data_IF_054685955745
#
_entry.id   IF_054685955745
#
_cell.length_a   1.000
_cell.length_b   1.000
_cell.length_c   1.000
_cell.angle_alpha   90.00
_cell.angle_beta   90.00
_cell.angle_gamma   90.00
#
_symmetry.space_group_name_H-M   'P 1'
#
loop_
_entity.id
_entity.type
_entity.pdbx_description
1 polymer ?
#
# COMPACT_ATOMS: atom_id res chain seq x y z
N UNK A 1 -25.79 -1.87 8.01
CA UNK A 1 -25.09 -0.69 8.02
C UNK A 1 -24.93 -0.32 6.29
N UNK A 2 -25.65 1.30 5.84
CA UNK A 2 -25.63 1.25 4.96
C UNK A 2 -24.56 1.79 4.01
N UNK A 3 -23.81 1.34 3.27
CA UNK A 3 -22.44 1.58 2.54
C UNK A 3 -22.57 2.62 1.52
N UNK A 4 -22.77 3.90 1.96
CA UNK A 4 -22.90 5.03 1.28
C UNK A 4 -21.19 5.23 0.56
N UNK A 5 -20.98 4.89 -0.48
CA UNK A 5 -20.15 5.21 -1.49
C UNK A 5 -20.17 6.24 -1.45
N UNK A 6 -18.96 6.89 -0.09
CA UNK A 6 -18.50 8.28 -0.44
C UNK A 6 -17.99 8.73 -1.55
N UNK A 7 -18.53 9.15 -2.86
CA UNK A 7 -18.41 10.08 -4.00
C UNK A 7 -17.69 11.73 -3.76
N UNK A 8 -16.84 11.43 -4.48
CA UNK A 8 -15.72 12.82 -4.60
C UNK A 8 -16.07 13.55 -5.77
N UNK A 9 -16.15 14.55 -5.64
CA UNK A 9 -16.26 15.31 -7.08
C UNK A 9 -14.90 15.80 -7.24
N UNK A 10 -14.40 15.49 -8.85
CA UNK A 10 -12.77 15.81 -9.07
C UNK A 10 -12.15 16.78 -8.32
N UNK A 11 -12.70 18.32 -8.26
CA UNK A 11 -12.13 19.41 -6.91
C UNK A 11 -11.78 18.61 -5.87
N UNK A 12 -12.71 17.71 -4.79
CA UNK A 12 -11.85 17.08 -3.98
C UNK A 12 -11.23 15.74 -3.93
N UNK A 13 -11.79 15.15 -5.29
CA UNK A 13 -10.77 13.79 -5.34
C UNK A 13 -9.12 14.18 -5.35
N UNK A 14 -9.05 15.09 -6.48
CA UNK A 14 -7.24 15.52 -6.55
C UNK A 14 -6.46 16.18 -5.41
N UNK A 15 -7.12 17.03 -4.76
CA UNK A 15 -6.30 17.18 -3.44
C UNK A 15 -6.50 16.47 -2.50
N UNK A 16 -7.12 15.31 -1.90
CA UNK A 16 -7.25 14.27 -1.21
C UNK A 16 -5.96 13.45 -1.48
N UNK A 17 -5.97 12.77 -2.92
CA UNK A 17 -5.41 11.87 -3.69
C UNK A 17 -3.92 11.79 -3.51
N UNK A 18 -3.99 13.19 -4.01
CA UNK A 18 -2.80 13.89 -3.76
C UNK A 18 -1.72 14.12 -2.47
N UNK A 19 -2.61 14.31 -1.23
CA UNK A 19 -2.24 14.48 0.18
C UNK A 19 -2.08 12.64 0.96
N UNK A 20 -2.52 12.34 0.36
CA UNK A 20 -2.65 11.10 0.98
C UNK A 20 -0.99 10.09 0.22
N UNK A 21 -1.15 10.28 -0.76
CA UNK A 21 -0.15 9.90 -1.86
C UNK A 21 1.33 10.39 -1.23
N UNK A 22 1.63 11.93 -0.86
CA UNK A 22 2.40 12.24 -0.14
C UNK A 22 2.80 12.08 1.07
N UNK A 23 1.78 11.89 1.90
CA UNK A 23 1.64 11.37 3.25
C UNK A 23 2.37 9.89 3.36
N UNK A 24 2.03 8.97 2.59
CA UNK A 24 2.69 7.40 2.20
C UNK A 24 4.13 7.86 1.99
N UNK A 25 4.82 8.89 0.63
CA UNK A 25 6.31 9.00 0.28
C UNK A 25 6.78 9.38 1.56
N UNK A 26 6.36 10.16 2.22
CA UNK A 26 7.11 10.82 3.52
C UNK A 26 7.22 9.84 4.51
N UNK A 27 6.35 9.21 5.01
CA UNK A 27 6.32 8.24 6.03
C UNK A 27 7.85 6.91 5.38
N UNK A 28 7.43 6.32 4.18
CA UNK A 28 8.42 5.75 3.88
C UNK A 28 9.96 6.52 3.63
N UNK A 29 10.06 7.52 3.56
CA UNK A 29 11.28 8.57 3.75
C UNK A 29 11.80 8.59 5.28
N UNK A 30 11.12 9.04 6.09
CA UNK A 30 11.37 8.90 7.10
C UNK A 30 12.20 7.82 7.65
N UNK A 31 11.50 6.65 7.76
CA UNK A 31 12.46 5.03 7.72
C UNK A 31 13.59 4.98 7.06
N UNK A 32 13.71 6.23 6.47
CA UNK A 32 15.28 6.05 5.10
C UNK A 32 14.92 5.05 3.79
N UNK A 33 13.99 5.02 3.59
CA UNK A 33 13.82 4.44 2.34
C UNK A 33 13.45 5.33 0.88
N UNK A 34 14.12 4.70 0.00
CA UNK A 34 14.54 5.95 -0.93
C UNK A 34 13.70 5.34 -2.43
N UNK A 35 13.31 6.96 -3.19
CA UNK A 35 13.25 6.38 -4.38
C UNK A 35 14.30 7.29 -5.16
N UNK A 36 15.11 6.62 -5.75
CA UNK A 36 16.23 6.93 -6.84
C UNK A 36 15.50 6.96 -8.45
N UNK A 37 15.22 7.84 -9.03
CA UNK A 37 14.73 7.57 -10.26
C UNK A 37 15.83 6.87 -11.60
N UNK A 38 16.97 6.73 -11.51
CA UNK A 38 18.34 6.21 -12.02
C UNK A 38 19.15 4.90 -11.02
N UNK A 39 18.42 5.27 -9.82
CA UNK A 39 19.06 3.79 -9.29
C UNK A 39 18.16 2.77 -8.14
N UNK A 40 18.64 2.66 -7.07
CA UNK A 40 17.82 1.71 -6.13
C UNK A 40 16.26 2.64 -5.66
N UNK A 41 15.50 1.60 -5.67
CA UNK A 41 14.26 2.00 -5.32
C UNK A 41 13.49 1.19 -4.52
N UNK A 42 13.01 1.86 -3.40
CA UNK A 42 12.75 0.57 -2.69
C UNK A 42 11.00 0.36 -2.18
N UNK A 43 10.44 1.49 -2.70
CA UNK A 43 9.40 1.77 -3.26
C UNK A 43 8.85 2.47 -4.55
N UNK A 44 7.75 2.67 -5.12
CA UNK A 44 6.88 3.20 -6.11
C UNK A 44 5.57 3.83 -5.74
N UNK A 45 5.61 4.56 -5.81
CA UNK A 45 3.80 5.42 -5.40
C UNK A 45 3.26 5.43 -6.86
N UNK A 46 2.53 5.59 -7.26
CA UNK A 46 1.85 5.10 -8.78
C UNK A 46 1.16 6.35 -9.12
N UNK A 47 1.80 6.97 -10.38
CA UNK A 47 1.31 8.16 -10.20
C UNK A 47 0.28 7.80 -11.49
N UNK A 48 -0.95 7.52 -11.10
CA UNK A 48 -1.89 7.09 -12.26
C UNK A 48 -3.30 7.67 -11.55
N UNK A 49 -3.86 8.58 -11.88
CA UNK A 49 -5.10 9.23 -11.25
C UNK A 49 -6.05 8.39 -12.45
N UNK A 50 -6.49 6.87 -12.03
CA UNK A 50 -7.83 6.31 -12.69
C UNK A 50 -9.04 6.62 -12.53
N UNK A 51 -9.43 7.83 -11.74
CA UNK A 51 -10.12 8.51 -10.79
C UNK A 51 -11.35 7.33 -10.03
N UNK A 52 -10.19 6.58 -9.14
CA UNK A 52 -10.93 5.94 -8.11
C UNK A 52 -10.19 6.10 -6.79
N UNK A 53 -10.98 6.43 -5.23
CA UNK A 53 -9.71 6.42 -4.28
C UNK A 53 -9.22 5.19 -3.74
N UNK A 54 -8.03 5.43 -4.25
CA UNK A 54 -6.79 4.30 -4.19
C UNK A 54 -5.48 4.92 -4.39
N UNK A 55 -4.76 4.41 -3.35
CA UNK A 55 -3.58 4.89 -4.06
C UNK A 55 -2.77 3.40 -4.11
N UNK A 56 -1.73 3.20 -5.15
CA UNK A 56 -1.55 2.00 -5.57
C UNK A 56 0.61 2.70 -5.17
N UNK A 57 0.82 1.41 -4.02
CA UNK A 57 2.29 1.76 -3.54
C UNK A 57 2.55 0.58 -4.07
N UNK A 58 3.66 0.12 -4.52
CA UNK A 58 4.78 -0.60 -5.08
C UNK A 58 6.08 -0.75 -4.08
N UNK A 59 6.25 -2.07 -4.06
CA UNK A 59 7.47 -2.33 -2.82
C UNK A 59 8.49 -3.36 -3.34
N UNK A 60 10.05 -2.40 -3.68
CA UNK A 60 10.89 -3.58 -4.02
C UNK A 60 11.16 -4.16 -2.54
N UNK A 61 11.65 -3.18 -1.84
CA UNK A 61 12.18 -4.43 -0.71
C UNK A 61 11.16 -4.75 0.39
N UNK A 62 11.28 -6.27 0.71
CA UNK A 62 10.02 -6.87 1.34
C UNK A 62 10.11 -6.54 2.71
N UNK A 63 10.54 -5.65 3.72
CA UNK A 63 10.78 -4.50 4.95
C UNK A 63 9.30 -4.41 5.01
N UNK A 64 8.98 -3.44 4.01
CA UNK A 64 7.99 -2.46 3.32
C UNK A 64 6.84 -3.46 3.85
N UNK A 65 6.68 -4.84 4.47
CA UNK A 65 5.65 -5.61 4.48
C UNK A 65 5.42 -5.97 6.13
N UNK A 66 6.30 -5.39 6.79
CA UNK A 66 6.37 -5.71 8.17
C UNK A 66 5.38 -4.63 8.71
N UNK A 67 4.89 -5.77 10.16
CA UNK A 67 3.58 -5.42 10.01
C UNK A 67 3.25 -4.08 10.92
N UNK A 68 4.39 -3.06 11.59
CA UNK A 68 4.13 -2.12 12.24
C UNK A 68 3.88 -0.97 10.87
N UNK A 69 4.45 -1.29 9.49
CA UNK A 69 4.51 -0.53 8.33
C UNK A 69 3.13 -0.23 8.00
N UNK A 70 2.90 -1.46 7.47
CA UNK A 70 1.67 -1.62 7.45
C UNK A 70 0.17 -1.51 7.87
N UNK A 71 0.26 -1.56 9.26
CA UNK A 71 -0.32 -0.73 10.89
C UNK A 71 -0.41 0.91 10.18
N UNK A 72 0.92 1.74 10.15
CA UNK A 72 0.51 2.81 9.71
C UNK A 72 0.02 3.12 8.44
N UNK A 73 0.52 2.57 7.58
CA UNK A 73 -0.25 2.96 6.41
C UNK A 73 -1.87 2.52 5.90
N UNK A 74 -2.40 1.44 7.09
CA UNK A 74 -4.08 1.51 7.27
C UNK A 74 -4.56 2.95 8.38
N UNK A 75 -3.73 3.13 9.18
CA UNK A 75 -4.08 3.92 10.58
C UNK A 75 -3.90 5.35 9.57
N UNK A 76 -3.04 5.70 8.51
CA UNK A 76 -3.13 7.11 7.54
C UNK A 76 -4.58 7.20 7.17
N UNK A 77 -5.71 6.22 6.86
CA UNK A 77 -6.27 6.09 6.35
C UNK A 77 -7.56 6.91 7.12
N UNK A 78 -7.77 6.64 8.21
CA UNK A 78 -8.70 7.43 9.40
C UNK A 78 -8.88 9.22 8.94
N UNK A 79 -7.71 9.54 8.44
CA UNK A 79 -7.54 10.90 7.70
C UNK A 79 -8.33 11.47 6.27
N UNK A 80 -8.34 9.84 5.61
CA UNK A 80 -8.94 9.95 4.18
C UNK A 80 -10.28 9.02 3.77
N UNK A 81 -11.06 9.43 4.07
CA UNK A 81 -12.65 8.15 4.29
C UNK A 81 -12.94 7.90 2.98
N UNK A 82 -12.76 6.95 2.66
CA UNK A 82 -13.48 6.47 1.70
C UNK A 82 -12.16 5.95 0.40
N UNK A 83 -10.61 6.10 0.59
CA UNK A 83 -9.83 6.15 0.43
C UNK A 83 -9.18 4.69 0.87
N UNK A 84 -8.45 3.90 -0.20
CA UNK A 84 -7.83 2.63 0.05
C UNK A 84 -6.14 2.74 -0.29
N UNK A 85 -5.63 1.85 0.23
CA UNK A 85 -4.66 1.78 -0.28
C UNK A 85 -3.89 0.23 -0.60
N UNK A 86 -3.28 -0.06 -1.70
CA UNK A 86 -2.61 -1.26 -1.99
C UNK A 86 -1.07 -1.09 -2.07
N UNK A 87 -0.72 -1.85 -1.44
CA UNK A 87 0.68 -2.78 -0.98
C UNK A 87 1.15 -3.83 -1.65
N UNK A 88 1.32 -3.97 -3.37
CA UNK A 88 2.06 -4.56 -4.05
C UNK A 88 3.47 -4.70 -4.23
N UNK A 89 3.67 -6.46 -4.07
CA UNK A 89 5.11 -6.54 -3.90
C UNK A 89 5.92 -6.90 -5.23
N UNK A 90 6.63 -6.18 -5.82
CA UNK A 90 7.34 -5.88 -6.94
C UNK A 90 8.33 -7.56 -7.13
N UNK A 91 8.12 -8.94 -7.95
CA UNK A 91 8.84 -9.44 -8.02
C UNK A 91 10.63 -9.52 -8.17
N UNK A 92 11.20 -9.52 -7.03
CA UNK A 92 12.91 -9.68 -7.85
C UNK A 92 13.41 -9.80 -9.51
N UNK A 93 14.08 -9.04 -10.21
CA UNK A 93 14.72 -9.04 -11.14
C UNK A 93 14.95 -10.99 -11.47
N UNK A 94 14.50 -11.58 -13.04
CA UNK A 94 13.92 -12.53 -12.98
C UNK A 94 13.37 -13.71 -12.16
N UNK A 95 12.76 -13.76 -11.08
CA UNK A 95 11.79 -14.20 -10.49
C UNK A 95 10.13 -13.72 -11.08
N UNK A 96 9.52 -15.36 -11.19
CA UNK A 96 8.48 -15.85 -11.67
C UNK A 96 7.24 -15.33 -10.31
N UNK A 97 6.74 -14.65 -9.99
CA UNK A 97 5.93 -14.45 -8.83
C UNK A 97 4.61 -13.87 -9.16
N UNK A 98 3.56 -14.87 -8.43
CA UNK A 98 2.11 -13.92 -8.85
C UNK A 98 1.88 -12.84 -8.23
N UNK A 99 0.84 -11.97 -8.97
CA UNK A 99 0.30 -10.65 -8.07
C UNK A 99 0.19 -11.18 -6.84
N UNK A 100 0.68 -10.50 -5.40
CA UNK A 100 0.36 -10.38 -4.35
C UNK A 100 0.55 -9.09 -3.83
N UNK A 101 -0.08 -9.04 -2.56
CA UNK A 101 0.17 -7.64 -1.89
C UNK A 101 -0.85 -7.75 -0.80
N UNK A 102 -1.12 -6.30 -0.34
CA UNK A 102 -2.28 -6.19 1.06
C UNK A 102 -2.92 -5.21 0.44
N UNK A 103 -4.21 -5.24 0.49
CA UNK A 103 -5.39 -4.15 0.92
C UNK A 103 -5.82 -3.41 1.62
N UNK A 104 -5.89 -1.72 1.83
CA UNK A 104 -5.72 -1.78 3.28
C UNK A 104 -6.93 -0.66 3.10
N UNK A 105 -7.92 -0.60 3.99
CA UNK A 105 -8.92 0.09 4.29
C UNK A 105 -9.35 0.95 5.57
N UNK A 106 -10.50 1.42 5.48
CA UNK A 106 -9.95 1.94 7.20
C UNK A 106 -10.77 1.09 7.97
N UNK A 107 -9.75 0.41 8.89
CA UNK A 107 -9.95 -0.36 10.22
C UNK A 107 -9.75 -1.03 9.68
N UNK A 108 -9.51 -2.10 8.22
CA UNK A 108 -9.40 -3.39 7.62
C UNK A 108 -8.24 -3.92 6.48
N UNK A 109 -7.88 -4.92 6.84
CA UNK A 109 -6.41 -5.40 5.89
C UNK A 109 -7.06 -6.83 5.59
N UNK A 110 -6.55 -6.55 3.95
CA UNK A 110 -6.82 -7.71 3.13
C UNK A 110 -5.41 -8.17 2.89
N UNK A 111 -5.73 -9.52 3.05
CA UNK A 111 -3.81 -10.48 3.10
C UNK A 111 -3.70 -10.99 1.58
N UNK A 112 -3.16 -10.33 0.19
CA UNK A 112 -3.51 -11.30 -0.62
C UNK A 112 -2.02 -11.71 -0.91
N UNK A 113 -1.35 -11.78 0.15
CA UNK A 113 0.39 -12.68 -0.19
C UNK A 113 -0.07 -13.77 0.27
N UNK A 114 0.91 -14.39 -1.19
CA UNK A 114 1.33 -15.65 -1.59
C UNK A 114 2.28 -15.74 -1.03
N UNK A 115 2.23 -16.74 0.32
CA UNK A 115 3.73 -17.46 1.56
C UNK A 115 4.36 -18.01 0.98
N UNK A 116 3.96 -18.99 -0.41
CA UNK A 116 5.02 -19.89 -0.77
C UNK A 116 6.35 -18.70 -1.39
N UNK A 117 5.92 -18.08 -2.20
CA UNK A 117 6.62 -17.31 -2.86
C UNK A 117 7.48 -16.34 -2.32
N UNK A 118 7.51 -15.98 -0.65
CA UNK A 118 8.70 -15.32 0.14
C UNK A 118 9.14 -15.62 0.73
N UNK A 119 10.42 -15.34 0.57
CA UNK A 119 11.60 -15.83 1.56
C UNK A 119 11.58 -15.52 3.18
N UNK A 120 12.09 -16.50 4.02
CA UNK A 120 12.03 -16.33 5.14
C UNK A 120 12.87 -15.06 5.72
N UNK A 121 11.87 -14.25 6.40
CA UNK A 121 11.36 -14.49 7.50
C UNK A 121 9.83 -13.91 7.15
N UNK A 122 9.51 -13.22 5.77
CA UNK A 122 8.47 -12.64 5.36
C UNK A 122 6.80 -13.76 5.11
N UNK A 123 7.44 -14.90 5.10
CA UNK A 123 6.56 -16.59 5.33
C UNK A 123 5.93 -16.26 6.16
N UNK A 124 6.21 -16.27 7.20
CA UNK A 124 5.17 -16.03 8.21
C UNK A 124 4.79 -14.94 8.77
N UNK A 125 4.85 -13.71 7.70
CA UNK A 125 4.03 -12.30 8.45
C UNK A 125 2.82 -12.76 8.55
N UNK A 126 1.75 -12.20 9.56
CA UNK A 126 0.69 -12.43 9.68
C UNK A 126 0.50 -10.87 10.49
N UNK A 127 -0.61 -9.89 9.90
CA UNK A 127 -1.32 -8.87 10.36
C UNK A 127 -2.51 -9.15 11.04
N UNK A 128 -2.36 -8.29 12.22
CA UNK A 128 -3.56 -8.44 13.38
C UNK A 128 -5.43 -8.09 13.02
N UNK A 129 -6.30 -8.99 13.17
CA UNK A 129 -7.21 -8.18 12.18
C UNK A 129 -7.75 -8.05 10.98
N UNK A 130 -6.34 -8.72 10.30
CA UNK A 130 -6.70 -9.22 9.00
C UNK A 130 -7.59 -10.50 8.12
N UNK A 131 -7.84 -10.15 7.17
CA UNK A 131 -8.66 -11.49 6.23
C UNK A 131 -7.80 -11.96 5.27
N UNK A 132 -8.10 -12.82 4.65
CA UNK A 132 -7.43 -13.38 3.34
C UNK A 132 -8.26 -12.73 2.42
N UNK A 133 -7.21 -12.49 1.00
CA UNK A 133 -7.97 -12.29 -0.19
C UNK A 133 -8.74 -13.01 -1.00
#
# INVERSE_FOLDING_TARGET
MTNSRIRFSREEFVPLWTALRERIIAHFESMGKIIDPFGKRDFWVVDEDIGVALVQVEIMTLDLLDPPVIYALRDLLQEYPGFAITVSVVPPDGAKWPGMGISLFQGEIIDGLKRSFLPPPYRNLHYLGSRPE
#
